data_IF_830561827820
#
_entry.id   IF_830561827820
#
_cell.length_a   1.000
_cell.length_b   1.000
_cell.length_c   1.000
_cell.angle_alpha   90.00
_cell.angle_beta   90.00
_cell.angle_gamma   90.00
#
_symmetry.space_group_name_H-M   'P 1'
#
loop_
_entity.id
_entity.type
_entity.pdbx_description
1 polymer ?
#
# COMPACT_ATOMS: atom_id res chain seq x y z
N UNK A 1 -26.68 -15.52 38.97
CA UNK A 1 -26.97 -15.07 38.03
C UNK A 1 -27.22 -16.32 37.37
N UNK A 2 -28.69 -16.76 36.51
CA UNK A 2 -28.59 -17.50 35.57
C UNK A 2 -28.12 -17.16 34.03
N UNK A 3 -27.38 -17.35 33.21
CA UNK A 3 -26.60 -17.27 32.00
C UNK A 3 -27.24 -16.23 31.11
N UNK A 4 -29.29 -16.41 30.93
CA UNK A 4 -29.85 -15.64 30.53
C UNK A 4 -30.33 -14.07 31.33
N UNK A 5 -30.13 -14.25 32.32
CA UNK A 5 -30.48 -12.79 33.34
C UNK A 5 -29.19 -12.22 33.17
N UNK A 6 -27.87 -12.68 33.14
CA UNK A 6 -26.71 -12.50 32.73
C UNK A 6 -26.50 -11.51 31.69
N UNK A 7 -26.99 -12.33 30.50
CA UNK A 7 -27.24 -12.04 29.21
C UNK A 7 -28.10 -10.60 28.73
N UNK A 8 -29.06 -10.36 29.45
CA UNK A 8 -30.33 -9.60 29.07
C UNK A 8 -29.59 -8.36 30.18
N UNK A 9 -29.39 -8.19 31.28
CA UNK A 9 -28.39 -7.76 31.91
C UNK A 9 -27.44 -6.71 31.21
N UNK A 10 -27.24 -7.92 30.06
CA UNK A 10 -25.34 -6.79 29.92
C UNK A 10 -26.01 -5.64 28.68
N UNK A 11 -27.12 -6.34 27.81
CA UNK A 11 -28.01 -5.34 27.23
C UNK A 11 -28.42 -4.16 27.63
N UNK A 12 -29.02 -4.72 28.38
CA UNK A 12 -29.37 -3.35 29.59
C UNK A 12 -28.47 -2.65 29.74
N UNK A 13 -27.76 -2.59 30.17
CA UNK A 13 -25.98 -2.20 30.84
C UNK A 13 -25.94 -1.21 29.44
N UNK A 14 -26.08 -1.73 28.08
CA UNK A 14 -24.95 -1.30 27.01
C UNK A 14 -25.98 -0.58 26.33
N UNK A 15 -27.64 -0.77 26.20
CA UNK A 15 -28.23 0.24 26.11
C UNK A 15 -28.33 1.54 26.99
N UNK A 16 -27.86 1.50 28.31
CA UNK A 16 -28.14 2.74 29.10
C UNK A 16 -26.81 3.17 28.81
N UNK A 17 -25.60 2.52 28.57
CA UNK A 17 -24.08 3.44 28.35
C UNK A 17 -23.98 4.50 27.04
N UNK A 18 -24.96 3.51 26.06
CA UNK A 18 -25.57 4.65 24.91
C UNK A 18 -26.11 5.50 25.48
N UNK A 19 -27.13 5.95 25.78
CA UNK A 19 -28.40 6.79 26.24
C UNK A 19 -27.10 7.94 26.53
N UNK A 20 -26.72 7.63 27.73
CA UNK A 20 -25.78 8.48 28.61
C UNK A 20 -24.67 9.25 27.35
N UNK A 21 -23.69 8.29 26.66
CA UNK A 21 -23.34 8.86 25.84
C UNK A 21 -23.93 9.99 24.84
N UNK A 22 -24.78 9.73 24.30
CA UNK A 22 -25.69 10.82 23.18
C UNK A 22 -25.84 11.89 24.38
N UNK A 23 -26.24 11.70 25.44
CA UNK A 23 -26.50 12.61 26.53
C UNK A 23 -25.05 13.90 26.49
N UNK A 24 -23.88 13.19 26.71
CA UNK A 24 -22.64 13.77 26.68
C UNK A 24 -22.61 14.29 25.63
N UNK A 25 -22.68 13.43 24.74
CA UNK A 25 -22.48 14.17 23.25
C UNK A 25 -23.39 15.63 23.02
N UNK A 26 -24.36 15.85 23.30
CA UNK A 26 -25.39 16.92 22.93
C UNK A 26 -25.06 18.12 23.76
N UNK A 27 -24.28 17.48 25.22
CA UNK A 27 -23.95 18.62 26.21
C UNK A 27 -22.58 19.11 25.81
N UNK A 28 -21.54 18.40 25.36
CA UNK A 28 -20.38 18.90 25.06
C UNK A 28 -20.37 19.50 23.34
N UNK A 29 -21.35 19.12 22.59
CA UNK A 29 -21.98 20.48 21.43
C UNK A 29 -22.19 21.77 22.35
N UNK A 30 -22.74 21.92 23.13
CA UNK A 30 -23.24 23.21 23.84
C UNK A 30 -22.16 23.53 24.35
N UNK A 31 -21.17 23.03 25.52
CA UNK A 31 -20.31 23.38 25.79
C UNK A 31 -19.22 24.11 24.64
N UNK A 32 -18.84 23.75 23.61
CA UNK A 32 -18.08 23.36 22.69
C UNK A 32 -18.74 24.59 21.84
N UNK A 33 -19.90 24.77 21.68
CA UNK A 33 -20.56 26.31 21.09
C UNK A 33 -20.98 27.92 22.01
N UNK A 34 -20.92 27.79 23.23
CA UNK A 34 -20.81 28.33 24.12
C UNK A 34 -19.27 28.63 24.21
N UNK A 35 -18.43 28.27 23.82
CA UNK A 35 -17.14 28.48 24.24
C UNK A 35 -16.50 28.28 25.90
N UNK A 36 -17.39 27.47 26.69
CA UNK A 36 -17.63 27.39 27.83
C UNK A 36 -16.07 26.01 28.89
N UNK A 37 -15.56 26.13 28.00
CA UNK A 37 -14.28 25.52 28.16
C UNK A 37 -13.07 26.20 27.94
N UNK A 38 -13.07 27.30 27.43
CA UNK A 38 -12.18 28.73 27.58
C UNK A 38 -12.62 29.10 28.57
N UNK A 39 -13.42 29.12 29.34
CA UNK A 39 -14.13 30.22 30.39
C UNK A 39 -13.62 29.43 31.76
N UNK A 40 -13.16 28.25 31.82
CA UNK A 40 -12.91 27.10 32.56
C UNK A 40 -11.21 27.43 32.22
N UNK A 41 -10.52 27.94 31.33
CA UNK A 41 -9.35 27.88 31.65
C UNK A 41 -8.68 26.98 30.29
N UNK A 42 -9.29 26.23 29.32
CA UNK A 42 -8.52 25.74 28.59
C UNK A 42 -8.76 26.12 27.19
N UNK A 43 -7.58 25.70 26.27
CA UNK A 43 -7.54 27.07 25.41
C UNK A 43 -8.04 25.60 24.08
N UNK A 44 -8.71 24.59 24.20
CA UNK A 44 -9.43 23.54 23.07
C UNK A 44 -9.91 22.46 23.97
N UNK A 45 -11.53 22.03 23.58
CA UNK A 45 -12.66 21.61 24.08
C UNK A 45 -11.91 19.86 24.32
N UNK A 46 -10.41 19.62 23.31
CA UNK A 46 -9.22 18.12 23.05
C UNK A 46 -8.83 18.30 24.89
N UNK A 47 -8.23 19.53 25.47
CA UNK A 47 -8.02 19.26 26.59
C UNK A 47 -8.81 19.49 27.55
N UNK A 48 -10.11 20.09 27.72
CA UNK A 48 -11.06 20.28 28.95
C UNK A 48 -11.47 18.54 28.99
N UNK A 49 -11.64 18.38 27.58
CA UNK A 49 -12.28 16.28 27.62
C UNK A 49 -11.52 15.42 28.47
N UNK A 50 -9.62 15.92 28.01
CA UNK A 50 -8.81 14.96 28.84
C UNK A 50 -8.58 15.27 30.81
N UNK A 51 -8.37 16.74 30.60
CA UNK A 51 -7.72 16.93 32.19
C UNK A 51 -9.34 17.31 33.11
N UNK A 52 -10.39 17.78 32.29
CA UNK A 52 -11.15 17.92 33.25
C UNK A 52 -12.42 16.51 33.44
N UNK A 53 -12.83 15.89 32.42
CA UNK A 53 -13.97 14.94 32.16
C UNK A 53 -13.16 13.81 32.49
N UNK A 54 -11.68 13.37 32.06
CA UNK A 54 -10.68 12.43 32.06
C UNK A 54 -10.84 11.83 31.17
N UNK A 55 -11.36 11.84 30.03
CA UNK A 55 -11.00 11.28 28.88
C UNK A 55 -9.78 10.48 28.34
N UNK A 56 -9.62 9.48 27.96
CA UNK A 56 -8.67 9.14 27.13
C UNK A 56 -8.82 9.94 25.69
N UNK A 57 -7.03 9.80 25.22
CA UNK A 57 -7.27 11.02 23.94
C UNK A 57 -8.47 10.40 22.53
N UNK A 58 -8.37 9.15 22.55
CA UNK A 58 -9.70 8.42 21.20
C UNK A 58 -10.66 8.68 22.04
N UNK A 59 -11.04 8.69 23.04
CA UNK A 59 -12.29 8.86 23.40
C UNK A 59 -12.74 10.33 23.83
N UNK A 60 -12.27 11.73 23.45
CA UNK A 60 -12.38 12.57 23.56
C UNK A 60 -12.40 13.06 21.68
N UNK A 61 -11.66 12.55 21.06
CA UNK A 61 -11.35 13.17 19.51
C UNK A 61 -12.96 12.21 19.21
N UNK A 62 -13.32 11.20 19.36
CA UNK A 62 -15.03 10.56 19.43
C UNK A 62 -15.89 11.21 19.48
N UNK A 63 -15.82 11.86 20.59
CA UNK A 63 -17.02 12.42 21.31
C UNK A 63 -17.01 13.57 20.61
N UNK A 64 -16.15 14.91 20.44
CA UNK A 64 -16.09 16.17 20.23
C UNK A 64 -16.57 16.03 18.71
N UNK A 65 -15.82 14.80 17.59
CA UNK A 65 -16.02 14.70 16.35
C UNK A 65 -17.60 14.82 16.17
N UNK A 66 -18.16 13.62 16.98
CA UNK A 66 -19.78 13.37 17.10
C UNK A 66 -20.57 14.67 17.67
N UNK A 67 -20.08 15.12 18.72
CA UNK A 67 -20.78 16.32 19.38
C UNK A 67 -20.84 17.79 18.20
N UNK A 68 -19.67 17.96 17.44
CA UNK A 68 -19.64 18.65 16.31
C UNK A 68 -20.63 18.54 14.90
N UNK A 69 -20.20 16.64 14.52
CA UNK A 69 -21.25 16.78 13.47
C UNK A 69 -22.80 16.74 13.70
N UNK A 70 -23.38 16.62 15.52
CA UNK A 70 -24.30 16.06 15.58
C UNK A 70 -25.21 17.52 15.82
N UNK A 71 -24.17 18.71 15.85
CA UNK A 71 -24.67 20.31 15.98
C UNK A 71 -25.19 20.55 15.11
N UNK A 72 -24.47 19.93 13.50
CA UNK A 72 -24.86 20.61 12.53
C UNK A 72 -25.83 19.70 12.08
N UNK A 73 -26.05 18.23 12.03
CA UNK A 73 -26.86 17.46 11.87
C UNK A 73 -27.82 16.31 13.38
N UNK A 74 -28.80 17.24 13.74
CA UNK A 74 -29.28 16.87 14.74
C UNK A 74 -29.53 15.56 14.66
N UNK A 75 -30.28 14.75 13.34
CA UNK A 75 -30.85 13.46 13.73
C UNK A 75 -29.46 12.27 14.12
N UNK A 76 -27.98 12.84 13.97
CA UNK A 76 -27.45 12.00 14.47
C UNK A 76 -27.15 11.23 15.80
N UNK A 77 -28.04 12.40 16.66
CA UNK A 77 -28.26 12.26 18.02
C UNK A 77 -28.97 10.64 18.51
N UNK A 78 -30.58 11.01 17.37
CA UNK A 78 -31.69 9.58 17.38
C UNK A 78 -30.84 8.38 16.95
N UNK A 79 -30.31 8.55 15.94
CA UNK A 79 -29.08 7.52 15.44
C UNK A 79 -28.33 6.67 16.14
N UNK A 80 -27.71 7.64 17.22
CA UNK A 80 -26.71 7.63 18.48
C UNK A 80 -27.61 6.37 19.38
N UNK A 81 -28.84 7.26 19.90
CA UNK A 81 -29.65 6.48 20.73
C UNK A 81 -30.12 5.32 20.52
N UNK A 82 -31.07 4.94 19.38
CA UNK A 82 -30.92 3.86 18.37
C UNK A 82 -30.03 2.65 18.62
N UNK A 83 -28.58 3.20 18.72
CA UNK A 83 -27.68 2.13 18.11
C UNK A 83 -27.56 1.80 16.53
N UNK A 84 -28.28 2.74 15.54
CA UNK A 84 -27.94 2.11 14.18
C UNK A 84 -26.85 2.93 14.05
N UNK A 85 -26.11 4.05 14.32
CA UNK A 85 -25.17 4.74 14.46
C UNK A 85 -24.15 4.19 15.60
N UNK A 86 -22.75 4.14 15.07
CA UNK A 86 -21.81 4.30 16.59
C UNK A 86 -21.13 5.84 16.18
N UNK A 87 -20.09 5.84 17.41
CA UNK A 87 -19.11 6.86 17.63
C UNK A 87 -17.90 7.08 16.00
N UNK A 88 -17.03 5.49 15.82
CA UNK A 88 -16.81 5.46 14.79
C UNK A 88 -17.45 6.00 13.51
N UNK A 89 -18.33 5.94 13.31
CA UNK A 89 -19.25 5.62 12.09
C UNK A 89 -19.40 7.07 11.48
N UNK A 90 -20.13 7.80 12.98
CA UNK A 90 -20.17 9.53 12.85
C UNK A 90 -18.53 10.05 12.79
N UNK A 91 -17.59 9.45 13.47
CA UNK A 91 -15.90 10.00 12.80
C UNK A 91 -15.55 9.93 11.70
N UNK A 92 -15.96 9.15 10.55
CA UNK A 92 -15.80 8.43 9.54
C UNK A 92 -16.62 9.54 8.83
N UNK A 93 -17.91 9.48 8.67
CA UNK A 93 -18.44 10.04 7.87
C UNK A 93 -18.81 11.73 7.72
N UNK A 94 -18.80 12.23 9.42
CA UNK A 94 -19.35 13.04 9.79
C UNK A 94 -18.46 14.79 8.96
N UNK A 95 -17.26 14.21 8.19
CA UNK A 95 -16.99 15.50 7.71
C UNK A 95 -16.90 15.70 6.30
N UNK A 96 -17.96 14.48 5.79
CA UNK A 96 -18.53 14.13 4.27
C UNK A 96 -19.90 14.81 4.29
N UNK A 97 -20.55 14.68 5.38
CA UNK A 97 -21.93 15.16 5.14
C UNK A 97 -22.29 16.81 5.39
N UNK A 98 -23.03 17.32 4.06
CA UNK A 98 -23.36 18.06 3.77
C UNK A 98 -25.08 18.22 4.21
N UNK A 99 -25.17 19.53 3.74
CA UNK A 99 -27.06 19.98 3.64
C UNK A 99 -27.77 19.26 2.69
N UNK A 100 -27.45 18.89 1.52
CA UNK A 100 -27.72 17.74 0.63
C UNK A 100 -27.84 16.61 0.96
N UNK A 101 -26.37 16.04 1.78
CA UNK A 101 -26.02 14.20 1.40
C UNK A 101 -26.59 13.76 2.63
N UNK A 102 -26.92 14.13 3.74
CA UNK A 102 -26.92 13.64 5.04
C UNK A 102 -27.75 12.89 5.78
N UNK A 103 -28.90 12.71 4.69
CA UNK A 103 -30.06 12.19 4.96
C UNK A 103 -29.58 10.60 4.52
N UNK A 104 -28.95 10.96 3.08
CA UNK A 104 -28.70 9.48 2.38
C UNK A 104 -27.26 8.95 2.54
N UNK A 105 -26.61 10.01 2.89
CA UNK A 105 -25.39 9.05 3.81
C UNK A 105 -25.49 8.37 5.10
N UNK A 106 -26.03 9.28 5.54
CA UNK A 106 -26.48 8.62 7.15
C UNK A 106 -27.55 7.01 7.28
N UNK A 107 -28.11 7.31 6.39
CA UNK A 107 -29.43 6.18 5.84
C UNK A 107 -28.27 4.67 5.57
N UNK A 108 -27.19 5.18 4.39
CA UNK A 108 -26.40 4.29 4.03
C UNK A 108 -25.29 3.54 4.72
N UNK A 109 -25.00 4.54 6.00
CA UNK A 109 -23.97 4.26 6.74
C UNK A 109 -24.55 3.41 7.87
N UNK A 110 -26.13 3.24 7.83
CA UNK A 110 -26.92 2.39 9.25
C UNK A 110 -26.55 0.57 9.26
N UNK A 111 -25.82 0.40 10.44
CA UNK A 111 -25.18 -0.52 10.56
C UNK A 111 -24.41 -1.25 10.32
N UNK A 112 -23.68 -0.53 9.50
CA UNK A 112 -22.51 -0.75 8.79
C UNK A 112 -21.24 -1.46 10.01
N UNK A 113 -20.61 -2.24 9.26
CA UNK A 113 -18.95 -2.46 9.52
C UNK A 113 -17.80 -1.26 9.57
N UNK A 114 -16.94 -1.40 9.85
CA UNK A 114 -16.51 0.22 9.74
C UNK A 114 -15.37 0.03 8.49
N UNK A 115 -15.07 -1.04 7.84
CA UNK A 115 -14.66 -0.98 6.24
C UNK A 115 -15.97 -0.71 5.63
N UNK A 116 -17.19 -1.21 5.70
CA UNK A 116 -17.85 -0.78 4.68
C UNK A 116 -18.08 0.46 4.93
N UNK A 117 -18.40 1.17 6.05
CA UNK A 117 -18.06 2.78 6.22
C UNK A 117 -17.23 3.55 4.90
N UNK A 118 -15.62 3.25 5.52
CA UNK A 118 -14.64 3.46 4.69
C UNK A 118 -14.94 3.87 2.88
N UNK A 119 -15.38 2.05 2.91
CA UNK A 119 -16.08 2.20 0.90
C UNK A 119 -16.93 3.22 0.95
N UNK A 120 -18.11 2.94 1.76
CA UNK A 120 -19.11 4.36 1.26
C UNK A 120 -18.52 5.31 1.46
N UNK A 121 -17.08 6.03 2.20
CA UNK A 121 -17.13 7.77 1.87
C UNK A 121 -15.68 7.37 1.15
N UNK A 122 -14.99 6.77 0.61
CA UNK A 122 -14.43 6.47 -0.42
C UNK A 122 -15.43 6.34 -1.76
N UNK A 123 -16.38 6.09 -1.70
CA UNK A 123 -17.45 6.18 -3.25
C UNK A 123 -17.93 7.93 -3.18
N UNK A 124 -18.66 8.28 -1.75
CA UNK A 124 -18.21 10.25 -1.83
C UNK A 124 -16.94 10.71 -2.37
N UNK A 125 -16.09 10.45 -1.64
CA UNK A 125 -14.69 11.59 -2.31
C UNK A 125 -13.88 10.20 -2.96
N UNK A 126 -13.95 9.98 -3.89
CA UNK A 126 -12.59 8.97 -4.77
C UNK A 126 -11.47 10.00 -4.45
N UNK A 127 -10.49 9.02 -4.03
CA UNK A 127 -9.60 9.31 -3.80
C UNK A 127 -8.47 9.08 -5.66
N UNK A 128 -7.34 9.93 -6.02
CA UNK A 128 -6.76 9.85 -6.90
C UNK A 128 -5.69 8.06 -6.98
N UNK A 129 -4.94 7.96 -7.70
CA UNK A 129 -4.48 6.43 -7.05
C UNK A 129 -3.05 6.69 -7.15
N UNK A 130 -2.75 5.86 -5.88
CA UNK A 130 -1.49 6.70 -5.47
C UNK A 130 -0.52 5.76 -6.16
N UNK A 131 0.48 6.64 -6.88
CA UNK A 131 1.54 5.89 -7.45
C UNK A 131 2.31 5.37 -7.06
N UNK A 132 2.90 3.87 -7.64
CA UNK A 132 3.17 2.84 -7.24
C UNK A 132 4.68 3.51 -6.78
N UNK A 133 5.26 3.25 -5.52
CA UNK A 133 6.46 3.34 -5.39
C UNK A 133 7.21 2.37 -3.83
N UNK A 134 8.42 2.25 -4.24
CA UNK A 134 9.28 1.31 -3.72
C UNK A 134 10.00 1.89 -2.80
N UNK A 135 10.00 1.87 -1.45
CA UNK A 135 10.65 3.01 -0.41
C UNK A 135 11.11 2.03 0.52
N UNK A 136 12.51 2.21 1.34
CA UNK A 136 12.78 1.03 2.27
C UNK A 136 12.75 1.74 3.93
N UNK A 137 12.05 1.36 4.34
CA UNK A 137 11.40 1.67 5.53
C UNK A 137 12.01 2.41 6.52
N UNK A 138 12.13 2.82 7.19
CA UNK A 138 12.71 3.40 8.94
C UNK A 138 12.86 2.41 9.59
N UNK A 139 13.24 1.88 10.50
CA UNK A 139 13.66 1.08 11.76
C UNK A 139 12.45 1.52 12.55
N UNK A 140 11.81 0.34 13.12
CA UNK A 140 11.33 0.49 14.43
C UNK A 140 11.77 0.51 15.73
N UNK A 141 12.35 1.20 16.38
CA UNK A 141 13.04 1.18 17.34
C UNK A 141 12.30 0.76 18.73
N UNK A 142 12.54 -0.35 19.38
CA UNK A 142 11.73 -0.79 20.50
C UNK A 142 11.84 0.37 21.22
N UNK A 143 10.72 0.87 21.73
CA UNK A 143 10.29 2.10 22.76
C UNK A 143 10.94 1.14 23.93
N UNK A 144 11.86 1.44 24.65
CA UNK A 144 12.52 1.28 26.21
C UNK A 144 12.13 2.61 26.50
N UNK A 145 11.14 2.20 27.59
CA UNK A 145 10.42 3.53 28.53
C UNK A 145 11.91 3.90 29.49
N UNK A 146 11.83 5.17 29.44
CA UNK A 146 13.18 5.81 30.35
C UNK A 146 12.30 5.96 31.52
N UNK A 147 12.77 5.24 32.51
CA UNK A 147 12.39 5.63 34.16
C UNK A 147 12.63 6.51 34.30
N UNK A 148 12.17 7.06 35.43
CA UNK A 148 11.86 8.24 36.37
C UNK A 148 13.00 8.67 36.31
N UNK A 149 13.71 10.04 36.23
CA UNK A 149 14.30 11.09 36.87
C UNK A 149 14.28 12.45 36.75
N UNK A 150 13.49 13.28 37.58
CA UNK A 150 13.79 14.69 37.67
C UNK A 150 14.34 14.79 38.58
N UNK A 151 15.06 16.07 38.51
CA UNK A 151 14.09 17.49 38.55
C UNK A 151 14.69 18.77 37.82
N UNK A 152 13.80 20.08 38.42
CA UNK A 152 13.91 21.15 38.46
C UNK A 152 14.06 22.00 37.54
N UNK A 153 12.97 23.11 37.18
CA UNK A 153 12.88 24.74 36.97
C UNK A 153 13.89 25.77 36.45
N UNK A 154 13.95 25.93 35.50
CA UNK A 154 12.78 27.69 34.75
C UNK A 154 14.21 28.65 34.64
N UNK A 155 13.94 29.82 33.82
CA UNK A 155 12.30 30.40 33.49
C UNK A 155 12.47 30.69 31.99
N UNK A 156 10.96 31.38 31.64
CA UNK A 156 10.68 31.26 30.36
C UNK A 156 11.16 32.52 29.94
N UNK A 157 11.37 33.30 28.41
CA UNK A 157 10.48 34.58 27.82
C UNK A 157 9.36 34.16 26.75
N UNK A 158 8.03 34.94 26.86
CA UNK A 158 7.29 34.60 25.73
C UNK A 158 7.92 35.34 24.65
N UNK A 159 6.72 35.53 23.79
CA UNK A 159 6.89 35.03 21.91
C UNK A 159 7.21 36.10 21.00
N UNK A 160 8.05 35.90 19.92
CA UNK A 160 8.02 36.57 19.07
C UNK A 160 7.27 35.79 17.62
N UNK A 161 6.90 37.17 17.00
CA UNK A 161 5.74 36.94 15.99
C UNK A 161 6.19 35.77 14.99
N UNK A 162 5.48 34.78 14.45
CA UNK A 162 5.04 34.05 13.20
C UNK A 162 4.97 35.04 12.21
N UNK A 163 6.03 34.85 11.29
CA UNK A 163 5.78 35.34 9.44
C UNK A 163 4.94 33.59 9.05
N UNK A 164 4.13 33.69 8.54
CA UNK A 164 3.19 32.69 7.80
C UNK A 164 3.74 32.17 6.50
N UNK A 165 3.62 30.64 6.88
CA UNK A 165 4.40 29.69 5.72
C UNK A 165 3.54 29.71 4.46
N UNK A 166 4.42 30.58 3.56
CA UNK A 166 3.95 30.54 2.43
C UNK A 166 4.10 29.45 1.52
N UNK A 167 3.08 28.76 0.81
CA UNK A 167 2.58 27.27 0.24
C UNK A 167 3.53 27.43 -1.25
N UNK A 168 5.09 26.98 -1.43
CA UNK A 168 5.73 26.74 -2.10
C UNK A 168 5.17 25.37 -3.09
N UNK A 169 5.20 25.90 -4.45
CA UNK A 169 4.52 24.21 -5.71
C UNK A 169 5.04 22.94 -5.56
N UNK A 170 4.74 21.93 -5.06
CA UNK A 170 5.40 20.50 -4.86
C UNK A 170 6.40 20.42 -6.08
N UNK A 171 7.84 20.50 -6.04
CA UNK A 171 8.38 20.27 -7.08
C UNK A 171 8.20 19.07 -7.53
N UNK A 172 8.65 18.70 -8.74
CA UNK A 172 8.76 17.52 -9.74
C UNK A 172 9.76 16.60 -9.03
N UNK A 173 9.23 15.24 -9.33
CA UNK A 173 9.74 13.94 -8.38
C UNK A 173 11.21 13.89 -8.86
N UNK A 174 12.33 14.35 -8.31
CA UNK A 174 13.44 13.59 -8.37
C UNK A 174 13.80 12.15 -8.97
N UNK A 175 14.85 10.96 -9.29
CA UNK A 175 15.25 10.31 -9.18
C UNK A 175 15.60 9.91 -7.86
N UNK A 176 15.50 9.55 -6.65
CA UNK A 176 15.80 9.91 -5.47
C UNK A 176 17.08 8.67 -5.57
N UNK A 177 18.50 8.71 -5.52
CA UNK A 177 19.77 8.42 -5.41
C UNK A 177 19.15 7.79 -4.19
N UNK A 178 19.59 6.27 -3.73
CA UNK A 178 19.32 5.17 -2.20
C UNK A 178 20.41 5.59 -2.19
N UNK A 179 20.43 6.30 -0.45
CA UNK A 179 21.52 6.51 0.36
C UNK A 179 21.44 5.17 1.55
N UNK A 180 21.82 4.02 1.62
CA UNK A 180 21.41 2.83 2.24
C UNK A 180 21.74 2.80 4.12
N UNK A 181 20.84 2.17 4.62
CA UNK A 181 20.35 2.46 5.94
C UNK A 181 20.50 0.89 7.03
N UNK A 182 19.49 0.02 6.20
CA UNK A 182 19.55 -1.18 7.10
C UNK A 182 19.33 -2.73 5.97
N UNK A 183 19.80 -4.11 5.82
CA UNK A 183 19.98 -4.87 5.51
C UNK A 183 18.52 -4.80 5.03
N UNK A 184 18.26 -5.31 3.64
CA UNK A 184 16.91 -6.49 3.15
C UNK A 184 15.21 -6.12 3.42
N UNK A 185 15.09 -4.87 3.96
CA UNK A 185 13.54 -4.95 3.86
C UNK A 185 12.86 -3.78 2.75
N UNK A 186 12.23 -3.81 2.16
CA UNK A 186 11.13 -2.71 1.32
C UNK A 186 9.96 -2.36 1.52
N UNK A 187 8.93 -1.24 1.73
CA UNK A 187 7.81 -1.13 1.43
C UNK A 187 7.64 -1.03 0.07
N UNK A 188 6.26 -1.84 -0.09
CA UNK A 188 6.00 -1.73 -1.28
C UNK A 188 4.60 -1.25 -1.48
N UNK A 189 4.24 -0.19 -2.19
CA UNK A 189 2.88 0.72 -2.27
C UNK A 189 2.54 0.66 -3.77
N UNK A 190 0.85 0.36 -3.93
CA UNK A 190 0.47 0.34 -5.10
C UNK A 190 -1.09 0.40 -4.73
N UNK A 191 -1.88 1.04 -6.02
CA UNK A 191 -3.17 0.49 -6.01
C UNK A 191 -3.52 -0.24 -7.16
N UNK A 192 -4.86 -1.05 -6.87
CA UNK A 192 -5.30 -2.38 -7.43
C UNK A 192 -6.59 -2.02 -7.32
N UNK A 193 -7.25 -3.08 -8.47
CA UNK A 193 -8.17 -2.81 -9.06
C UNK A 193 -8.77 -3.93 -8.31
N UNK A 194 -10.52 -3.42 -8.26
CA UNK A 194 -11.33 -4.57 -7.13
C UNK A 194 -11.38 -5.67 -7.81
N UNK A 195 -10.94 -6.58 -8.85
CA UNK A 195 -10.78 -7.70 -9.16
C UNK A 195 -9.82 -7.84 -8.61
N UNK A 196 -8.69 -7.53 -8.80
CA UNK A 196 -7.09 -8.02 -7.63
C UNK A 196 -7.16 -7.97 -6.47
N UNK A 197 -8.03 -6.89 -5.69
CA UNK A 197 -8.37 -7.14 -4.33
C UNK A 197 -8.70 -8.39 -3.72
N UNK A 198 -10.07 -8.52 -4.92
CA UNK A 198 -10.87 -9.97 -4.76
C UNK A 198 -10.28 -10.95 -4.81
N UNK A 199 -8.95 -11.38 -5.61
CA UNK A 199 -8.22 -11.94 -5.97
C UNK A 199 -7.36 -12.33 -4.50
N UNK A 200 -6.55 -11.03 -4.06
CA UNK A 200 -5.86 -11.33 -2.79
C UNK A 200 -6.28 -12.04 -1.79
N UNK A 201 -7.64 -11.52 -1.62
CA UNK A 201 -8.92 -11.95 -0.49
C UNK A 201 -8.98 -13.64 -0.48
N UNK A 202 -9.45 -13.55 -1.60
CA UNK A 202 -9.54 -15.18 -1.92
C UNK A 202 -8.28 -16.24 -1.15
N UNK A 203 -7.04 -15.47 -1.79
CA UNK A 203 -5.75 -16.45 -1.60
C UNK A 203 -5.73 -16.33 -0.03
N UNK A 204 -5.30 -14.93 0.66
CA UNK A 204 -5.47 -14.75 1.79
C UNK A 204 -6.44 -16.48 3.02
N UNK A 205 -8.01 -16.48 2.44
CA UNK A 205 -9.03 -17.53 2.61
C UNK A 205 -8.39 -19.01 2.92
N UNK A 206 -7.52 -19.10 0.94
CA UNK A 206 -7.14 -20.47 0.73
C UNK A 206 -5.87 -20.48 1.37
N UNK A 207 -4.47 -19.75 2.07
CA UNK A 207 -3.50 -19.96 2.60
C UNK A 207 -3.88 -19.78 4.24
N UNK A 208 -4.55 -19.43 5.22
CA UNK A 208 -5.42 -19.38 6.25
C UNK A 208 -4.31 -20.23 7.10
N UNK A 209 -4.13 -21.54 6.32
CA UNK A 209 -2.89 -22.37 7.47
C UNK A 209 -1.93 -22.27 7.18
N UNK A 210 -1.30 -21.76 6.17
CA UNK A 210 -0.08 -21.72 6.13
C UNK A 210 0.61 -20.31 6.26
N UNK A 211 -0.44 -19.41 6.67
CA UNK A 211 -0.32 -18.14 6.97
C UNK A 211 -1.25 -17.21 7.94
N UNK A 212 -1.46 -17.60 9.13
CA UNK A 212 -2.68 -17.61 9.80
C UNK A 212 -2.68 -15.73 9.81
N UNK A 213 -1.99 -15.05 9.69
CA UNK A 213 -2.44 -13.33 10.04
C UNK A 213 -2.75 -13.28 8.49
N UNK A 214 -2.89 -13.73 7.57
CA UNK A 214 -2.99 -13.36 5.69
C UNK A 214 -1.96 -12.06 5.02
N UNK A 215 -0.90 -12.48 6.07
CA UNK A 215 0.40 -11.17 5.49
C UNK A 215 -0.06 -11.19 4.14
N UNK A 216 -0.82 -9.88 3.16
CA UNK A 216 -0.29 -9.72 2.08
C UNK A 216 1.45 -10.17 1.49
N UNK A 217 2.41 -9.19 2.07
CA UNK A 217 3.73 -9.55 1.61
C UNK A 217 4.23 -10.62 1.35
N UNK A 218 3.86 -11.86 2.42
CA UNK A 218 3.98 -13.08 2.47
C UNK A 218 3.28 -14.10 0.77
N UNK A 219 2.12 -13.44 0.50
CA UNK A 219 1.17 -13.64 -0.34
C UNK A 219 1.88 -13.18 -1.69
N UNK A 220 2.49 -11.97 -1.37
CA UNK A 220 3.18 -11.71 -3.16
C UNK A 220 4.52 -12.02 -2.92
N UNK A 221 5.11 -12.38 -2.11
CA UNK A 221 6.23 -13.08 -2.42
C UNK A 221 6.47 -14.34 -2.99
N UNK A 222 5.44 -15.02 -2.42
CA UNK A 222 5.39 -16.58 -3.27
C UNK A 222 4.59 -16.24 -4.49
N UNK A 223 3.73 -15.86 -4.81
CA UNK A 223 3.03 -14.79 -6.15
C UNK A 223 4.26 -14.79 -6.66
N UNK A 224 5.35 -14.46 -6.41
CA UNK A 224 6.40 -13.83 -7.09
C UNK A 224 7.24 -15.01 -7.75
N UNK A 225 7.61 -15.39 -6.54
CA UNK A 225 7.94 -17.25 -6.82
C UNK A 225 7.56 -18.00 -7.84
N UNK A 226 6.26 -18.04 -7.63
CA UNK A 226 5.90 -19.12 -9.32
C UNK A 226 5.27 -18.27 -10.23
N UNK A 227 5.34 -16.83 -10.68
CA UNK A 227 5.20 -16.06 -10.92
C UNK A 227 7.09 -16.07 -11.91
N UNK A 228 7.90 -16.41 -11.35
CA UNK A 228 9.16 -16.17 -11.91
C UNK A 228 9.53 -17.59 -12.26
N UNK A 229 9.15 -18.40 -11.68
CA UNK A 229 9.23 -20.18 -12.13
C UNK A 229 8.67 -20.42 -13.43
N UNK A 230 7.73 -19.78 -13.65
CA UNK A 230 6.86 -20.04 -14.86
C UNK A 230 7.09 -19.26 -16.20
N UNK A 231 7.62 -18.16 -15.65
CA UNK A 231 8.51 -17.27 -16.78
C UNK A 231 9.99 -17.93 -17.00
N UNK A 232 10.20 -18.22 -16.06
CA UNK A 232 12.07 -19.06 -16.11
C UNK A 232 11.68 -20.43 -17.11
N UNK A 233 10.77 -21.45 -16.67
CA UNK A 233 10.48 -22.49 -17.87
C UNK A 233 10.03 -21.92 -19.29
N UNK A 234 8.88 -20.48 -19.45
CA UNK A 234 8.45 -20.50 -20.85
C UNK A 234 9.71 -19.53 -20.97
N UNK A 235 10.49 -18.94 -20.81
CA UNK A 235 11.12 -17.86 -21.70
C UNK A 235 12.37 -18.48 -21.55
N UNK A 236 13.06 -19.80 -20.58
CA UNK A 236 14.42 -19.83 -20.45
C UNK A 236 14.51 -21.57 -20.68
N UNK A 237 13.29 -22.05 -21.44
CA UNK A 237 13.05 -23.16 -21.05
C UNK A 237 13.87 -24.43 -20.13
N UNK A 238 13.70 -23.53 -18.66
CA UNK A 238 14.22 -24.31 -17.62
C UNK A 238 14.01 -25.04 -16.80
N UNK A 239 14.52 -26.20 -16.83
CA UNK A 239 13.89 -27.62 -16.10
C UNK A 239 14.58 -28.75 -15.65
N UNK A 240 14.03 -28.80 -14.09
CA UNK A 240 14.77 -30.30 -13.51
C UNK A 240 15.35 -31.30 -14.04
N UNK A 241 14.23 -31.95 -15.27
CA UNK A 241 14.39 -33.33 -15.49
C UNK A 241 14.71 -33.00 -17.53
N UNK A 242 15.62 -32.34 -17.94
CA UNK A 242 15.79 -32.04 -19.53
C UNK A 242 15.49 -33.82 -19.92
N UNK A 243 14.59 -33.32 -20.88
CA UNK A 243 14.53 -34.87 -21.95
C UNK A 243 15.93 -34.63 -23.21
N UNK A 244 16.07 -35.50 -23.40
CA UNK A 244 17.60 -35.72 -24.64
C UNK A 244 17.01 -35.03 -25.77
N UNK A 245 17.33 -34.48 -26.30
CA UNK A 245 16.82 -33.84 -27.63
C UNK A 245 16.89 -34.66 -28.94
N UNK A 246 16.65 -34.84 -29.37
CA UNK A 246 16.32 -35.67 -30.78
C UNK A 246 16.95 -34.71 -31.95
N UNK A 247 17.82 -33.73 -31.74
CA UNK A 247 18.85 -33.20 -32.60
C UNK A 247 17.67 -32.23 -33.26
N UNK A 248 18.23 -30.83 -33.74
CA UNK A 248 17.61 -30.16 -35.20
C UNK A 248 17.80 -30.79 -36.41
N UNK A 249 16.86 -30.54 -37.17
CA UNK A 249 17.40 -31.02 -38.93
C UNK A 249 18.57 -29.79 -39.33
N UNK A 250 19.97 -30.79 -39.90
CA UNK A 250 20.83 -29.16 -40.15
C UNK A 250 19.92 -28.06 -41.11
N UNK A 251 20.15 -26.70 -40.79
CA UNK A 251 20.07 -26.18 -41.46
C UNK A 251 18.62 -25.17 -41.14
N UNK A 252 17.86 -25.58 -39.51
CA UNK A 252 17.02 -25.13 -38.85
C UNK A 252 17.09 -23.82 -38.32
N UNK A 253 16.38 -22.79 -38.32
CA UNK A 253 16.21 -21.70 -37.32
C UNK A 253 15.80 -21.66 -36.52
N UNK A 254 15.62 -22.95 -35.92
CA UNK A 254 14.72 -22.84 -34.33
C UNK A 254 16.23 -23.47 -33.27
N UNK A 255 16.19 -22.81 -32.51
CA UNK A 255 17.34 -22.43 -31.21
C UNK A 255 17.11 -23.44 -30.43
N UNK A 256 17.65 -24.94 -29.92
CA UNK A 256 16.70 -25.91 -29.33
C UNK A 256 17.14 -25.73 -28.10
N UNK A 257 16.11 -26.15 -27.04
CA UNK A 257 15.61 -25.85 -25.80
C UNK A 257 17.04 -26.08 -25.21
N UNK A 258 17.68 -26.99 -25.04
CA UNK A 258 19.23 -27.01 -24.52
C UNK A 258 20.06 -26.12 -24.71
N UNK A 259 20.39 -25.24 -25.91
CA UNK A 259 20.84 -24.55 -26.35
C UNK A 259 21.02 -23.53 -25.37
N UNK A 260 19.48 -22.80 -25.53
CA UNK A 260 19.00 -21.66 -24.74
C UNK A 260 19.21 -21.81 -23.54
N UNK A 261 19.16 -22.72 -22.92
CA UNK A 261 19.31 -23.06 -21.47
C UNK A 261 20.96 -22.90 -21.10
N UNK A 262 21.70 -23.59 -22.01
CA UNK A 262 23.11 -23.22 -21.68
C UNK A 262 23.54 -22.02 -21.67
N UNK A 263 23.07 -21.21 -22.89
CA UNK A 263 23.44 -19.65 -23.22
C UNK A 263 22.87 -18.79 -22.37
N UNK A 264 21.62 -19.09 -22.23
CA UNK A 264 21.01 -17.75 -20.60
C UNK A 264 22.22 -18.23 -19.59
N UNK A 265 22.56 -19.48 -18.94
CA UNK A 265 23.39 -19.45 -18.12
C UNK A 265 24.31 -18.72 -18.04
N UNK A 266 25.34 -19.11 -19.18
CA UNK A 266 26.89 -18.60 -19.54
C UNK A 266 26.67 -17.16 -19.57
N UNK A 267 25.41 -16.70 -20.21
CA UNK A 267 25.19 -15.44 -20.09
C UNK A 267 24.84 -14.42 -18.58
N UNK A 268 24.27 -15.16 -17.97
CA UNK A 268 23.71 -14.63 -16.73
C UNK A 268 22.77 -14.03 -16.91
N UNK A 269 21.63 -14.00 -17.74
CA UNK A 269 20.05 -13.32 -17.66
C UNK A 269 20.55 -11.99 -18.29
N UNK A 270 21.80 -11.73 -18.95
CA UNK A 270 22.13 -10.12 -19.28
C UNK A 270 22.95 -10.01 -21.07
N UNK A 271 22.49 -9.13 -21.15
CA UNK A 271 23.11 -9.03 -22.54
C UNK A 271 24.65 -9.19 -22.44
N UNK A 272 24.65 -9.85 -23.51
CA UNK A 272 26.66 -10.48 -23.40
C UNK A 272 27.13 -9.74 -24.76
N UNK A 273 26.70 -8.51 -25.26
CA UNK A 273 27.28 -7.76 -26.27
C UNK A 273 28.47 -6.75 -25.27
N UNK A 274 29.59 -6.69 -26.12
CA UNK A 274 31.06 -5.80 -25.49
C UNK A 274 30.85 -4.78 -26.44
N UNK A 275 30.92 -3.83 -25.97
CA UNK A 275 31.44 -2.49 -26.81
C UNK A 275 32.54 -2.33 -27.20
N UNK A 276 33.20 -1.54 -27.92
CA UNK A 276 34.74 -0.89 -28.49
C UNK A 276 35.93 -1.45 -27.70
N UNK A 277 35.21 -0.34 -26.50
CA UNK A 277 36.20 -0.18 -25.24
C UNK A 277 35.60 -1.44 -23.99
N UNK A 278 36.11 -2.25 -24.27
CA UNK A 278 35.63 -3.69 -23.61
C UNK A 278 34.33 -3.84 -22.50
N UNK A 279 33.47 -2.73 -22.21
CA UNK A 279 32.62 -2.32 -21.52
C UNK A 279 31.02 -3.88 -22.06
N UNK A 280 31.04 -4.55 -21.10
CA UNK A 280 29.45 -5.11 -21.48
C UNK A 280 28.66 -4.53 -20.74
N UNK A 281 27.42 -4.72 -22.08
CA UNK A 281 26.26 -4.12 -21.70
C UNK A 281 25.00 -5.09 -20.58
N UNK A 282 24.77 -4.13 -19.26
CA UNK A 282 24.23 -4.65 -18.23
C UNK A 282 22.56 -4.58 -18.71
N UNK A 283 21.83 -4.70 -19.83
CA UNK A 283 20.64 -5.13 -19.78
C UNK A 283 20.13 -6.50 -19.46
N UNK A 284 19.10 -6.25 -18.88
CA UNK A 284 18.49 -7.70 -18.27
C UNK A 284 16.96 -8.01 -18.91
N UNK A 285 16.88 -6.52 -19.47
CA UNK A 285 15.53 -7.05 -20.04
C UNK A 285 15.31 -6.72 -21.76
N UNK A 286 14.53 -7.53 -22.14
CA UNK A 286 13.96 -7.42 -23.78
C UNK A 286 15.49 -8.26 -24.86
N UNK A 287 15.62 -9.78 -24.08
CA UNK A 287 16.85 -10.67 -24.57
C UNK A 287 16.25 -11.02 -25.42
N UNK A 288 17.08 -11.26 -26.54
CA UNK A 288 16.79 -12.12 -27.55
C UNK A 288 17.91 -13.25 -27.68
N UNK A 289 17.71 -14.24 -28.16
CA UNK A 289 18.93 -15.00 -28.50
C UNK A 289 19.29 -15.06 -30.39
N UNK A 290 20.53 -14.13 -30.26
CA UNK A 290 21.48 -13.72 -31.19
C UNK A 290 22.12 -14.83 -31.64
N UNK A 291 22.38 -14.85 -32.77
CA UNK A 291 23.36 -15.74 -33.49
C UNK A 291 24.80 -14.44 -33.93
N UNK A 292 25.42 -15.01 -33.14
CA UNK A 292 26.98 -14.10 -34.05
C UNK A 292 27.02 -14.21 -35.28
N UNK A 293 27.51 -15.53 -35.69
CA UNK A 293 27.19 -15.47 -37.06
C UNK A 293 25.85 -16.05 -37.21
N UNK A 294 25.39 -15.12 -38.07
CA UNK A 294 24.02 -15.14 -38.71
C UNK A 294 23.41 -16.14 -39.75
N UNK A 295 21.93 -16.84 -38.81
CA UNK A 295 21.44 -18.02 -39.34
C UNK A 295 21.29 -17.29 -40.95
N UNK A 296 21.36 -16.55 -41.73
CA UNK A 296 21.01 -16.22 -42.68
C UNK A 296 22.65 -16.56 -43.88
N UNK A 297 23.14 -16.37 -43.12
CA UNK A 297 24.70 -16.92 -43.56
C UNK A 297 25.29 -18.28 -43.48
N UNK A 298 24.38 -19.04 -42.71
CA UNK A 298 24.52 -20.69 -42.22
C UNK A 298 25.31 -20.40 -40.68
N UNK A 299 25.15 -19.97 -39.93
CA UNK A 299 25.30 -19.83 -38.53
C UNK A 299 24.14 -20.48 -37.94
N UNK A 300 25.08 -21.92 -37.40
CA UNK A 300 23.84 -23.04 -36.69
C UNK A 300 23.65 -22.53 -35.37
N UNK A 301 22.73 -22.81 -34.92
CA UNK A 301 21.80 -22.74 -33.46
C UNK A 301 22.42 -23.46 -32.33
N UNK A 302 24.21 -23.37 -32.12
CA UNK A 302 24.98 -24.01 -31.19
C UNK A 302 25.61 -23.37 -30.21
N UNK A 303 25.69 -23.24 -28.96
CA UNK A 303 26.20 -23.00 -27.56
C UNK A 303 27.09 -21.84 -28.00
N UNK A 304 27.86 -21.77 -28.90
CA UNK A 304 29.19 -21.31 -29.22
C UNK A 304 28.96 -19.54 -30.00
N UNK A 305 27.65 -20.41 -31.05
CA UNK A 305 27.69 -19.20 -31.90
C UNK A 305 25.99 -18.62 -31.45
N UNK A 306 25.55 -18.94 -30.40
CA UNK A 306 24.26 -18.23 -29.89
C UNK A 306 24.36 -17.24 -28.94
N UNK A 307 23.98 -16.16 -28.17
CA UNK A 307 24.10 -15.48 -27.60
C UNK A 307 23.40 -14.52 -27.02
N UNK A 308 23.05 -13.83 -25.83
CA UNK A 308 21.98 -13.23 -25.45
C UNK A 308 22.45 -11.59 -26.08
N UNK A 309 21.24 -11.14 -26.61
CA UNK A 309 21.37 -9.31 -26.66
C UNK A 309 20.32 -8.47 -26.06
N UNK A 310 20.04 -7.77 -25.93
CA UNK A 310 18.89 -6.90 -25.47
C UNK A 310 18.43 -6.36 -27.07
N UNK A 311 17.68 -5.71 -27.16
CA UNK A 311 16.46 -5.73 -28.69
C UNK A 311 17.38 -4.25 -29.35
N UNK A 312 18.16 -3.64 -28.79
CA UNK A 312 18.85 -2.67 -28.91
C UNK A 312 20.23 -3.17 -29.68
N UNK A 313 21.21 -4.07 -29.32
CA UNK A 313 22.48 -4.90 -29.73
C UNK A 313 21.89 -5.46 -30.91
N UNK A 314 20.82 -6.31 -30.17
CA UNK A 314 20.37 -7.33 -31.51
C UNK A 314 20.12 -6.63 -32.71
N UNK A 315 19.42 -5.44 -33.07
CA UNK A 315 19.17 -4.80 -33.81
C UNK A 315 20.65 -4.05 -34.32
N UNK A 316 21.50 -3.50 -33.83
CA UNK A 316 22.57 -3.09 -34.11
C UNK A 316 23.73 -3.54 -34.95
N UNK A 317 23.96 -5.14 -34.13
CA UNK A 317 24.70 -5.96 -34.69
C UNK A 317 24.27 -6.88 -36.44
N UNK A 318 22.71 -7.02 -35.88
CA UNK A 318 21.74 -6.88 -37.46
C UNK A 318 22.03 -5.87 -38.59
N UNK A 319 22.19 -4.82 -38.27
CA UNK A 319 22.63 -3.03 -38.94
C UNK A 319 23.60 -3.11 -39.63
N UNK A 320 24.83 -3.92 -38.56
CA UNK A 320 26.13 -3.77 -39.08
C UNK A 320 26.37 -5.07 -40.05
N UNK A 321 25.79 -6.26 -40.06
CA UNK A 321 26.05 -7.39 -40.73
C UNK A 321 25.05 -7.07 -41.93
N UNK A 322 23.78 -6.61 -41.84
CA UNK A 322 22.98 -6.64 -43.38
C UNK A 322 22.74 -5.32 -43.72
N UNK A 323 22.95 -4.58 -43.39
CA UNK A 323 22.87 -2.82 -43.91
C UNK A 323 21.79 -2.41 -42.62
N UNK A 324 21.44 -1.03 -43.15
CA UNK A 324 20.13 -0.56 -42.42
C UNK A 324 18.83 -1.34 -42.85
N UNK A 325 18.09 -1.41 -41.93
CA UNK A 325 16.74 -1.99 -42.05
C UNK A 325 15.74 -0.71 -43.15
N UNK A 326 15.93 -0.86 -44.01
CA UNK A 326 14.86 0.20 -44.73
C UNK A 326 15.51 0.94 -46.25
N UNK A 327 16.28 0.39 -47.35
CA UNK A 327 16.86 1.20 -48.81
C UNK A 327 16.24 -0.02 -49.78
N UNK A 328 15.09 -0.05 -49.82
CA UNK A 328 14.06 -0.51 -50.83
C UNK A 328 12.41 -0.32 -50.70
#
# INVERSE_FOLDING_TARGET
LSDRHLLDEVKRLAARERDVTVELIAHLAEVEERGLHHAEGFDSMFLYCRQILLLSEHAAYGRIEAARAARKFPIILEMLAEGSLNLTTVGLVGRHLTRDNYREVLAAAKARSKREVEELVARLHPQPDVPSSIRKLPEVKPVVAPGALLPASAPTPAPSALPAPAVLPPAPPRPQVVTPLAPDRYKVQFTVSAKTCEKLRLAQDLLRHAIPDGDAGAIFDRALTVLLEDLARKKLAATDRPRPSRGTAPGSRHIPAEVKRKVWIRDGGRCAFVGKGGRRCDQRAFLEFHHVEPYAVGGEATVSNVELRCRVHNRYEAEIFFGPHGSS
#
